data_IF_143819781520
#
_entry.id   IF_143819781520
#
_cell.length_a   1.000
_cell.length_b   1.000
_cell.length_c   1.000
_cell.angle_alpha   90.00
_cell.angle_beta   90.00
_cell.angle_gamma   90.00
#
_symmetry.space_group_name_H-M   'P 1'
#
loop_
_entity.id
_entity.type
_entity.pdbx_description
1 polymer ?
#
# COMPACT_ATOMS: atom_id res chain seq x y z
N UNK A 1 5.74 -12.09 61.22
CA UNK A 1 5.63 -11.12 60.23
C UNK A 1 6.80 -10.91 59.24
N UNK A 2 6.79 -10.92 58.06
CA UNK A 2 7.07 -10.84 56.93
C UNK A 2 7.51 -9.91 55.84
N UNK A 3 8.74 -9.35 56.24
CA UNK A 3 8.97 -7.61 55.79
C UNK A 3 9.97 -8.10 54.45
N UNK A 4 8.63 -7.05 53.17
CA UNK A 4 9.24 -7.37 51.72
C UNK A 4 10.10 -5.79 51.89
N UNK A 5 10.93 -6.26 51.00
CA UNK A 5 11.81 -5.22 50.60
C UNK A 5 11.93 -5.36 49.43
N UNK A 6 11.41 -4.39 48.66
CA UNK A 6 11.40 -3.58 47.31
C UNK A 6 13.11 -3.55 46.73
N UNK A 7 13.50 -4.32 45.25
CA UNK A 7 14.18 -3.72 44.86
C UNK A 7 14.30 -2.29 44.40
N UNK A 8 15.45 -1.38 44.40
CA UNK A 8 15.15 -0.02 43.55
C UNK A 8 15.11 0.13 42.22
N UNK A 9 14.54 0.82 41.87
CA UNK A 9 14.54 1.33 39.74
C UNK A 9 15.60 0.82 39.39
N UNK A 10 15.73 -0.16 38.32
CA UNK A 10 16.49 -0.50 37.60
C UNK A 10 15.70 0.56 36.44
N UNK A 11 16.85 1.47 35.74
CA UNK A 11 15.96 1.88 34.26
C UNK A 11 16.17 1.05 33.29
N UNK A 12 14.79 0.61 33.00
CA UNK A 12 14.25 -0.12 32.04
C UNK A 12 15.21 0.59 30.26
N UNK A 13 16.41 -0.02 30.17
CA UNK A 13 16.90 0.30 28.63
C UNK A 13 16.01 -0.55 27.49
N UNK A 14 14.68 0.81 27.09
CA UNK A 14 14.03 0.15 26.24
C UNK A 14 14.89 -0.28 24.95
N UNK A 15 14.77 -1.57 24.89
CA UNK A 15 15.86 -1.81 23.25
C UNK A 15 15.15 -0.83 22.29
N UNK A 16 16.43 -0.03 20.90
CA UNK A 16 15.87 0.34 20.05
C UNK A 16 14.68 0.11 19.39
N UNK A 17 14.00 0.26 19.11
CA UNK A 17 12.87 -0.32 17.87
C UNK A 17 13.17 0.28 16.99
N UNK A 18 13.80 -0.51 16.20
CA UNK A 18 14.36 -0.28 14.61
C UNK A 18 12.99 -0.23 14.21
N UNK A 19 12.39 1.16 14.34
CA UNK A 19 11.11 1.20 12.69
C UNK A 19 12.41 1.61 11.33
N UNK A 20 12.10 0.88 11.05
CA UNK A 20 12.65 0.67 9.40
C UNK A 20 11.06 0.55 8.75
N UNK A 21 10.72 2.05 8.25
CA UNK A 21 9.39 1.73 6.99
C UNK A 21 10.82 1.75 5.78
N UNK A 22 10.16 0.93 4.97
CA UNK A 22 10.98 0.10 3.55
C UNK A 22 11.12 1.51 2.98
N UNK A 23 10.79 2.63 3.13
CA UNK A 23 10.92 3.66 2.50
C UNK A 23 12.27 4.46 3.77
N UNK A 24 13.35 4.61 3.31
CA UNK A 24 14.66 5.14 3.37
C UNK A 24 14.67 6.27 2.55
N UNK A 25 14.33 7.76 3.08
CA UNK A 25 14.63 8.88 1.85
C UNK A 25 16.21 9.11 2.54
N UNK A 26 16.90 8.30 1.58
CA UNK A 26 18.36 8.56 2.30
C UNK A 26 18.88 9.86 1.19
N UNK A 27 19.23 11.10 1.73
CA UNK A 27 19.58 12.09 0.83
C UNK A 27 21.68 11.87 0.80
N UNK A 28 21.73 11.39 -0.64
CA UNK A 28 22.83 10.53 -0.74
C UNK A 28 23.60 10.72 -1.57
N UNK A 29 24.25 11.79 -1.30
CA UNK A 29 25.65 12.34 -2.26
C UNK A 29 26.56 10.55 -2.83
N UNK A 30 26.62 10.94 -4.75
CA UNK A 30 27.11 9.68 -5.19
C UNK A 30 28.20 9.27 -4.64
N UNK A 31 27.77 7.78 -4.21
CA UNK A 31 29.13 6.26 -4.15
C UNK A 31 28.36 5.16 -4.54
N UNK A 32 28.49 5.15 -6.23
CA UNK A 32 28.31 3.65 -6.75
C UNK A 32 28.41 2.64 -6.06
N UNK A 33 28.07 1.72 -6.88
CA UNK A 33 28.51 -0.09 -6.38
C UNK A 33 27.25 -0.63 -5.30
N UNK A 34 26.45 -1.43 -5.92
CA UNK A 34 25.65 -2.40 -5.65
C UNK A 34 24.51 -2.55 -6.99
N UNK A 35 24.27 -3.42 -7.22
CA UNK A 35 24.13 -4.30 -8.10
C UNK A 35 22.75 -5.27 -7.97
N UNK A 36 21.71 -4.11 -7.52
CA UNK A 36 20.31 -4.40 -6.96
C UNK A 36 19.40 -4.10 -8.54
N UNK A 37 18.40 -4.83 -8.54
CA UNK A 37 17.18 -5.09 -9.59
C UNK A 37 16.58 -3.22 -9.50
N UNK A 38 16.98 -2.22 -9.89
CA UNK A 38 16.45 -0.99 -10.11
C UNK A 38 15.42 -0.96 -10.52
N UNK A 39 14.19 -0.31 -10.17
CA UNK A 39 13.38 -0.14 -11.40
C UNK A 39 12.88 1.27 -11.26
N UNK A 40 13.06 2.63 -12.24
CA UNK A 40 12.24 3.20 -12.23
C UNK A 40 11.10 3.83 -11.36
N UNK A 41 10.92 4.38 -10.77
CA UNK A 41 9.17 4.76 -10.72
C UNK A 41 9.81 6.15 -11.40
N UNK A 42 8.20 5.95 -12.17
CA UNK A 42 7.68 7.56 -13.26
C UNK A 42 6.53 7.96 -12.12
N UNK A 43 6.54 9.24 -11.29
CA UNK A 43 6.22 9.94 -10.91
C UNK A 43 5.33 10.68 -11.33
N UNK A 44 4.24 10.35 -11.72
CA UNK A 44 2.96 11.12 -12.65
C UNK A 44 2.00 11.55 -11.99
N UNK A 45 2.26 11.72 -11.18
CA UNK A 45 0.97 12.18 -10.39
C UNK A 45 0.93 13.91 -9.56
N UNK A 46 2.04 14.36 -10.16
CA UNK A 46 1.79 16.14 -9.91
C UNK A 46 2.89 17.05 -11.11
N UNK A 47 1.84 16.76 -11.98
CA UNK A 47 1.91 17.42 -13.09
C UNK A 47 1.07 18.42 -13.23
N UNK A 48 0.50 18.76 -12.57
CA UNK A 48 -0.20 20.63 -12.83
C UNK A 48 0.27 21.34 -12.04
N UNK A 49 1.06 22.71 -11.82
CA UNK A 49 1.26 24.09 -12.00
C UNK A 49 2.42 23.67 -10.53
N UNK A 50 3.42 23.91 -11.02
CA UNK A 50 4.46 25.13 -11.20
C UNK A 50 5.78 24.93 -11.70
N UNK A 51 6.13 25.91 -11.99
CA UNK A 51 8.03 25.89 -12.38
C UNK A 51 8.57 25.61 -11.42
N UNK A 52 9.02 24.96 -11.28
CA UNK A 52 10.47 24.63 -10.35
C UNK A 52 11.28 23.18 -10.75
N UNK A 53 12.34 23.54 -11.09
CA UNK A 53 12.83 22.93 -11.95
C UNK A 53 13.42 21.02 -11.14
N UNK A 54 12.94 20.33 -12.51
CA UNK A 54 12.92 18.62 -12.07
C UNK A 54 14.08 18.29 -11.50
N UNK A 55 13.79 18.42 -10.11
CA UNK A 55 14.50 17.26 -9.75
C UNK A 55 13.96 15.58 -9.31
N UNK A 56 14.17 14.94 -10.19
CA UNK A 56 13.41 13.62 -10.12
C UNK A 56 13.94 12.75 -9.18
N UNK A 57 13.39 12.80 -8.01
CA UNK A 57 14.40 12.16 -6.81
C UNK A 57 13.95 10.68 -7.41
N UNK A 58 14.84 9.95 -7.21
CA UNK A 58 14.77 8.72 -7.87
C UNK A 58 14.85 7.93 -6.43
N UNK A 59 13.47 8.22 -5.89
CA UNK A 59 12.99 6.87 -4.87
C UNK A 59 13.71 5.40 -5.60
N UNK A 60 14.66 5.28 -4.85
CA UNK A 60 15.10 3.27 -4.67
C UNK A 60 14.37 2.73 -3.63
N UNK A 61 13.46 2.01 -3.70
CA UNK A 61 13.14 0.88 -3.22
C UNK A 61 13.72 -0.82 -3.30
N UNK A 62 14.39 -0.38 -1.88
CA UNK A 62 15.08 -2.31 -1.85
C UNK A 62 13.89 -3.04 -1.81
N UNK A 63 13.63 -4.09 -3.13
CA UNK A 63 12.97 -4.90 -3.08
C UNK A 63 13.53 -6.44 -2.89
N UNK A 64 13.37 -6.99 -1.55
CA UNK A 64 14.17 -8.08 -0.70
C UNK A 64 13.48 -9.22 -1.07
N UNK A 65 14.35 -10.29 -1.37
CA UNK A 65 13.69 -11.71 -1.70
C UNK A 65 12.58 -12.17 -0.66
N UNK A 66 12.73 -11.65 0.25
CA UNK A 66 11.74 -12.21 1.38
C UNK A 66 10.48 -11.58 1.31
N UNK A 67 10.48 -10.25 0.54
CA UNK A 67 9.54 -9.48 0.09
C UNK A 67 8.59 -10.43 -0.81
N UNK A 68 9.12 -10.91 -2.24
CA UNK A 68 8.53 -11.63 -3.07
C UNK A 68 8.57 -12.94 -2.90
N UNK A 69 8.86 -13.98 -1.58
CA UNK A 69 8.54 -15.07 -1.28
C UNK A 69 6.70 -14.54 -0.55
N UNK A 70 6.98 -13.61 0.50
CA UNK A 70 5.55 -12.83 1.33
C UNK A 70 4.66 -12.90 0.25
N UNK A 71 4.97 -12.25 -1.05
CA UNK A 71 4.21 -11.96 -2.13
C UNK A 71 3.72 -12.95 -2.60
N UNK A 72 4.50 -14.17 -2.81
CA UNK A 72 3.98 -15.23 -3.35
C UNK A 72 3.20 -16.19 -2.47
N UNK A 73 3.51 -15.79 -1.10
CA UNK A 73 2.87 -16.83 -0.44
C UNK A 73 1.22 -16.05 0.94
N UNK A 74 1.24 -15.35 0.07
CA UNK A 74 0.18 -14.60 0.65
C UNK A 74 -1.23 -14.70 -0.10
N UNK A 75 -1.92 -15.71 0.96
CA UNK A 75 -3.50 -15.82 -0.09
C UNK A 75 -4.47 -14.27 0.04
N UNK A 76 -4.38 -13.50 0.94
CA UNK A 76 -5.27 -12.40 1.04
C UNK A 76 -5.09 -11.26 -0.81
N UNK A 77 -3.76 -11.39 -0.67
CA UNK A 77 -3.20 -10.78 -2.16
C UNK A 77 -3.96 -11.73 -3.57
N UNK A 78 -3.73 -13.10 -3.18
CA UNK A 78 -3.97 -13.37 -4.75
C UNK A 78 -6.06 -13.45 -4.30
N UNK A 79 -6.35 -13.36 -3.64
CA UNK A 79 -7.98 -13.42 -3.60
C UNK A 79 -8.27 -12.43 -3.61
N UNK A 80 -7.31 -11.16 -3.35
CA UNK A 80 -7.98 -9.59 -3.89
C UNK A 80 -7.78 -9.32 -5.21
N UNK A 81 -6.64 -10.22 -5.90
CA UNK A 81 -6.18 -10.07 -7.34
C UNK A 81 -7.48 -10.92 -8.12
N UNK A 82 -7.86 -11.63 -7.43
CA UNK A 82 -9.11 -12.81 -8.10
C UNK A 82 -10.43 -12.16 -7.91
N UNK A 83 -10.74 -11.25 -6.96
CA UNK A 83 -12.06 -10.27 -6.93
C UNK A 83 -12.10 -9.78 -8.04
N UNK A 84 -10.48 -8.79 -7.41
CA UNK A 84 -10.53 -7.53 -8.85
C UNK A 84 -10.51 -8.44 -10.51
N UNK A 85 -10.34 -9.40 -10.99
CA UNK A 85 -10.50 -9.95 -11.85
C UNK A 85 -11.87 -10.45 -11.97
N UNK A 86 -12.25 -10.50 -11.37
CA UNK A 86 -13.77 -10.80 -11.76
C UNK A 86 -14.49 -9.50 -11.82
N UNK A 87 -14.36 -8.47 -11.22
CA UNK A 87 -15.01 -6.93 -10.79
C UNK A 87 -14.69 -6.12 -12.20
N UNK A 88 -13.40 -6.31 -12.37
CA UNK A 88 -13.00 -4.99 -13.44
C UNK A 88 -13.38 -4.91 -14.72
N UNK A 89 -14.30 -5.62 -15.29
CA UNK A 89 -15.44 -5.50 -16.40
C UNK A 89 -16.33 -4.79 -16.10
N UNK A 90 -17.10 -4.73 -14.82
CA UNK A 90 -18.14 -4.23 -14.33
C UNK A 90 -17.78 -2.77 -13.79
N UNK A 91 -16.52 -2.44 -13.08
CA UNK A 91 -16.32 -1.56 -12.55
C UNK A 91 -15.77 -0.75 -13.62
N UNK A 92 -15.25 -0.68 -14.85
CA UNK A 92 -14.82 -0.01 -16.18
C UNK A 92 -15.82 0.08 -17.27
N UNK A 93 -17.20 -0.24 -16.81
CA UNK A 93 -18.42 -0.10 -17.65
C UNK A 93 -19.16 0.48 -16.68
N UNK A 94 -19.19 1.19 -15.46
CA UNK A 94 -20.02 1.50 -14.66
C UNK A 94 -20.01 3.25 -14.44
N UNK A 95 -18.64 3.67 -15.28
CA UNK A 95 -18.93 5.21 -15.76
C UNK A 95 -19.72 5.73 -16.75
N UNK A 96 -19.93 4.65 -17.44
CA UNK A 96 -21.75 5.01 -18.98
C UNK A 96 -22.90 4.40 -17.99
N UNK A 97 -22.64 4.33 -16.99
CA UNK A 97 -24.22 4.27 -16.25
C UNK A 97 -24.92 5.23 -15.41
N UNK A 98 -25.92 5.66 -15.43
CA UNK A 98 -26.21 6.70 -14.44
C UNK A 98 -25.62 6.49 -12.92
N UNK A 99 -25.36 7.61 -12.76
CA UNK A 99 -24.73 8.21 -11.28
C UNK A 99 -25.31 7.01 -10.10
N UNK A 100 -26.33 7.02 -9.61
CA UNK A 100 -26.85 6.05 -8.72
C UNK A 100 -26.54 4.79 -8.92
N UNK A 101 -26.54 4.23 -10.14
CA UNK A 101 -25.62 2.82 -10.55
C UNK A 101 -24.21 2.51 -10.47
N UNK A 102 -23.77 3.63 -11.10
CA UNK A 102 -22.18 3.93 -10.98
C UNK A 102 -21.77 3.68 -9.62
N UNK A 103 -22.58 4.45 -8.28
CA UNK A 103 -22.17 4.73 -7.01
C UNK A 103 -22.66 3.07 -6.54
N UNK A 104 -23.50 2.36 -6.82
CA UNK A 104 -23.67 1.18 -6.48
C UNK A 104 -23.09 0.20 -6.37
N UNK A 105 -22.44 0.32 -8.07
CA UNK A 105 -21.29 -0.69 -8.14
C UNK A 105 -20.19 -0.53 -7.43
N UNK A 106 -19.67 0.93 -7.55
CA UNK A 106 -18.52 0.94 -6.96
C UNK A 106 -18.32 0.80 -5.51
N UNK A 107 -19.38 0.78 -4.32
CA UNK A 107 -19.79 0.57 -3.16
C UNK A 107 -19.59 -0.70 -3.09
N UNK A 108 -20.56 -1.66 -3.57
CA UNK A 108 -20.20 -2.92 -3.35
C UNK A 108 -18.62 -3.64 -4.09
N UNK A 109 -17.97 -3.30 -5.26
CA UNK A 109 -16.77 -3.79 -5.03
C UNK A 109 -16.20 -3.43 -4.21
N UNK A 110 -15.83 -1.83 -3.85
CA UNK A 110 -15.32 -1.73 -2.79
C UNK A 110 -15.16 -2.68 -1.09
N UNK A 111 -16.55 -3.05 -0.74
CA UNK A 111 -16.90 -3.98 0.60
C UNK A 111 -16.76 -4.67 0.26
N UNK A 112 -16.67 -5.50 -1.04
CA UNK A 112 -16.07 -6.86 -1.19
C UNK A 112 -14.25 -6.77 -1.08
N UNK A 113 -14.00 -6.26 -2.11
CA UNK A 113 -11.97 -5.38 -1.71
C UNK A 113 -11.53 -5.40 -0.26
N UNK A 114 -12.25 -4.31 0.44
CA UNK A 114 -12.13 -3.87 1.60
C UNK A 114 -11.65 -5.17 2.92
N UNK A 115 -12.14 -6.34 3.14
CA UNK A 115 -11.66 -6.83 4.32
C UNK A 115 -10.26 -7.90 3.75
N UNK A 116 -10.18 -8.24 2.13
CA UNK A 116 -8.84 -8.61 2.17
C UNK A 116 -7.95 -7.60 1.82
N UNK A 117 -8.17 -6.47 1.47
CA UNK A 117 -7.16 -5.44 1.17
C UNK A 117 -6.41 -5.26 2.50
N UNK A 118 -7.51 -4.58 4.19
CA UNK A 118 -6.94 -4.47 5.41
C UNK A 118 -6.04 -5.52 5.76
N UNK A 119 -6.60 -7.08 5.54
CA UNK A 119 -5.39 -7.96 5.75
C UNK A 119 -4.38 -8.14 5.35
N UNK A 120 -4.17 -8.32 3.54
CA UNK A 120 -3.40 -7.88 3.03
C UNK A 120 -1.87 -6.82 3.72
N UNK A 121 -2.70 -6.04 3.54
CA UNK A 121 -1.67 -4.38 4.51
C UNK A 121 -1.03 -5.34 5.74
N UNK A 122 -2.11 -6.13 6.33
CA UNK A 122 -1.50 -5.92 7.97
C UNK A 122 -0.48 -6.93 8.04
N UNK A 123 -0.60 -8.15 6.98
CA UNK A 123 0.57 -9.05 6.65
C UNK A 123 1.71 -8.65 6.41
N UNK A 124 1.98 -7.15 5.55
CA UNK A 124 3.01 -6.87 5.06
C UNK A 124 3.25 -5.54 6.46
N UNK A 125 2.68 -4.77 7.18
CA UNK A 125 2.81 -3.81 7.61
C UNK A 125 2.55 -3.57 8.83
N UNK A 126 2.95 -3.27 10.40
CA UNK A 126 2.60 -3.44 11.22
C UNK A 126 2.08 -1.69 11.39
N UNK A 127 1.81 -0.74 10.53
CA UNK A 127 1.57 0.27 11.03
C UNK A 127 0.16 0.67 10.50
N UNK A 128 -0.08 1.95 10.98
CA UNK A 128 -2.06 2.46 10.27
C UNK A 128 -2.26 1.99 9.14
N UNK A 129 -3.18 1.55 9.00
CA UNK A 129 -4.09 1.81 7.55
C UNK A 129 -4.36 3.05 7.26
N UNK A 130 -3.54 4.11 6.92
CA UNK A 130 -4.10 5.46 6.15
C UNK A 130 -3.47 5.55 4.87
N UNK A 131 -4.66 6.61 4.11
CA UNK A 131 -4.73 6.37 2.32
C UNK A 131 -3.07 6.51 1.87
N UNK A 132 -2.42 7.20 2.44
CA UNK A 132 -0.81 6.78 1.90
C UNK A 132 -0.03 5.82 2.06
N UNK A 133 0.03 5.47 3.20
CA UNK A 133 -0.06 3.99 3.58
C UNK A 133 -0.27 3.03 2.71
N UNK A 134 -2.00 3.21 2.32
CA UNK A 134 -2.63 2.34 1.01
C UNK A 134 -1.71 2.35 0.15
N UNK A 135 -1.53 3.84 -0.57
CA UNK A 135 -0.86 4.11 -1.36
C UNK A 135 0.54 3.13 -2.23
N UNK A 136 1.02 3.51 -0.89
CA UNK A 136 2.51 2.97 -0.97
C UNK A 136 2.49 1.53 -1.30
N UNK A 137 1.85 1.06 -0.47
CA UNK A 137 1.59 -0.57 -0.27
C UNK A 137 0.95 -1.04 -1.24
N UNK A 138 0.05 -0.44 -2.20
CA UNK A 138 -0.40 -0.79 -3.47
C UNK A 138 0.66 -0.76 -4.79
N UNK A 139 1.60 0.58 -4.53
CA UNK A 139 2.36 0.21 -5.47
C UNK A 139 3.52 -0.54 -5.22
N UNK A 140 4.04 -0.83 -3.90
CA UNK A 140 5.08 -1.81 -3.53
C UNK A 140 4.46 -2.85 -4.47
N UNK A 141 3.38 -3.19 -3.87
CA UNK A 141 3.01 -4.65 -4.41
C UNK A 141 3.09 -4.54 -5.55
N UNK A 142 3.02 -4.30 -6.21
CA UNK A 142 3.41 -3.83 -8.21
C UNK A 142 4.43 -4.05 -7.97
N UNK A 143 5.05 -3.21 -7.62
CA UNK A 143 6.67 -3.50 -7.73
C UNK A 143 7.40 -4.62 -7.77
N UNK A 144 6.61 -5.30 -6.64
CA UNK A 144 7.19 -6.80 -6.84
C UNK A 144 6.54 -7.57 -7.78
N UNK A 145 5.63 -7.65 -8.27
CA UNK A 145 4.78 -8.56 -8.79
C UNK A 145 5.82 -7.94 -10.78
N UNK A 146 5.92 -6.69 -10.75
CA UNK A 146 6.87 -6.36 -11.84
C UNK A 146 8.37 -7.25 -11.64
N UNK A 147 9.10 -7.39 -10.58
CA UNK A 147 10.26 -7.64 -10.20
C UNK A 147 10.07 -9.69 -10.35
N UNK A 148 9.12 -10.09 -9.78
CA UNK A 148 8.37 -11.22 -10.02
C UNK A 148 8.05 -11.92 -11.84
N UNK A 149 8.24 -10.80 -12.62
CA UNK A 149 7.38 -10.97 -13.96
C UNK A 149 6.26 -11.47 -13.98
N UNK A 150 5.09 -11.02 -13.38
CA UNK A 150 3.79 -11.26 -13.06
C UNK A 150 3.20 -9.95 -13.73
N UNK A 151 3.15 -9.96 -15.35
CA UNK A 151 2.54 -8.56 -16.27
C UNK A 151 0.53 -8.77 -15.73
N UNK A 152 0.54 -9.45 -15.71
CA UNK A 152 -1.23 -9.25 -15.04
C UNK A 152 -1.56 -8.84 -13.84
N UNK A 153 -0.69 -9.22 -12.87
CA UNK A 153 -0.64 -8.90 -11.29
C UNK A 153 -0.05 -7.32 -11.05
N UNK A 154 0.47 -7.31 -12.16
CA UNK A 154 1.20 -5.46 -11.74
C UNK A 154 0.08 -4.87 -12.81
N UNK A 155 -0.79 -5.20 -13.68
CA UNK A 155 -2.44 -4.46 -14.65
C UNK A 155 -3.14 -4.47 -13.13
N UNK A 156 -3.23 -5.61 -12.45
CA UNK A 156 -4.63 -5.51 -11.76
C UNK A 156 -4.00 -4.10 -10.75
N UNK A 157 -2.86 -4.61 -10.01
CA UNK A 157 -2.49 -3.76 -8.63
C UNK A 157 -2.68 -2.33 -9.39
N UNK A 158 -2.10 -1.96 -11.06
CA UNK A 158 -2.27 -0.78 -11.37
C UNK A 158 -4.16 0.04 -11.16
N UNK A 159 -4.88 -0.79 -11.69
CA UNK A 159 -6.20 -0.92 -12.06
C UNK A 159 -6.87 -0.73 -10.31
N UNK A 160 -6.07 -1.36 -9.13
CA UNK A 160 -6.90 -1.38 -8.22
C UNK A 160 -6.81 -0.23 -7.70
N UNK A 161 -5.24 0.81 -7.83
CA UNK A 161 -4.81 1.91 -7.05
C UNK A 161 -6.04 2.96 -7.87
N UNK A 162 -5.67 3.07 -9.09
CA UNK A 162 -6.92 4.00 -9.92
C UNK A 162 -8.69 3.94 -9.60
N UNK A 163 -9.10 2.63 -9.40
CA UNK A 163 -10.43 2.89 -8.86
C UNK A 163 -10.55 3.21 -7.31
N UNK A 164 -9.08 2.74 -6.10
CA UNK A 164 -9.59 3.43 -5.05
C UNK A 164 -9.24 5.34 -4.98
N UNK A 165 -8.53 5.51 -6.00
CA UNK A 165 -8.49 7.24 -6.21
C UNK A 165 -9.89 7.57 -6.58
N UNK A 166 -10.43 7.00 -7.94
CA UNK A 166 -11.67 7.66 -7.90
C UNK A 166 -12.85 7.12 -6.91
N UNK A 167 -12.66 6.24 -6.53
CA UNK A 167 -13.91 6.01 -5.76
C UNK A 167 -13.49 7.08 -4.03
N UNK A 168 -12.40 7.19 -3.67
CA UNK A 168 -11.95 8.67 -3.23
C UNK A 168 -12.82 9.87 -3.53
N UNK A 169 -12.98 9.81 -4.66
CA UNK A 169 -13.96 11.29 -5.14
C UNK A 169 -15.36 11.29 -4.65
N UNK A 170 -16.11 9.79 -4.44
CA UNK A 170 -17.82 9.62 -4.05
C UNK A 170 -17.39 9.80 -2.35
N UNK A 171 -16.65 9.33 -1.78
CA UNK A 171 -16.41 9.38 -0.17
C UNK A 171 -15.03 9.88 0.14
N UNK A 172 -15.29 10.77 1.63
CA UNK A 172 -13.85 10.58 2.30
C UNK A 172 -12.99 9.55 2.74
N UNK A 173 -11.98 9.47 2.16
CA UNK A 173 -11.32 8.46 2.30
C UNK A 173 -11.06 8.00 4.06
N UNK A 174 -11.03 8.84 4.93
CA UNK A 174 -11.33 8.71 6.03
C UNK A 174 -13.23 8.18 6.54
N UNK A 175 -14.30 8.55 5.83
CA UNK A 175 -15.03 7.48 5.72
C UNK A 175 -15.55 6.36 5.45
N UNK A 176 -14.12 5.74 4.83
CA UNK A 176 -14.02 4.50 4.15
C UNK A 176 -13.45 3.88 4.99
N UNK A 177 -12.49 4.10 5.67
CA UNK A 177 -11.20 3.59 6.34
C UNK A 177 -11.92 3.32 7.59
N UNK A 178 -12.66 4.15 8.86
CA UNK A 178 -13.26 4.86 9.49
C UNK A 178 -15.09 3.75 9.96
N UNK A 179 -15.65 3.11 8.25
CA UNK A 179 -16.80 2.37 8.92
C UNK A 179 -16.67 1.32 9.80
N UNK A 180 -15.70 1.01 10.22
CA UNK A 180 -16.00 -0.42 11.33
C UNK A 180 -15.74 -0.12 12.87
N UNK A 181 -16.01 1.17 13.31
CA UNK A 181 -15.55 1.81 14.47
C UNK A 181 -17.10 2.42 14.93
N UNK A 182 -18.10 2.18 14.80
CA UNK A 182 -19.46 2.32 15.27
C UNK A 182 -20.29 0.93 14.86
N UNK A 183 -20.27 0.19 14.60
CA UNK A 183 -21.65 -0.91 15.49
C UNK A 183 -20.94 -1.90 15.98
#
# INVERSE_FOLDING_TARGET
MKNYSFPKSGRAQIPPQIHHSPIEIHDLVCLDDFSVPTVPLYSSLFAHHSGVADRTTKIRVSLEKKDQERYLASFMKKRLLTIWKSKRALVKAAPNLPELIEQLIYRNVYTELQSCMITSYEEDFDAPLIPFTLFSWIQYSKMIAQTLNKHWDMVYWDEIMDYFQHFSQFQSLEELLNGEMSK
#
